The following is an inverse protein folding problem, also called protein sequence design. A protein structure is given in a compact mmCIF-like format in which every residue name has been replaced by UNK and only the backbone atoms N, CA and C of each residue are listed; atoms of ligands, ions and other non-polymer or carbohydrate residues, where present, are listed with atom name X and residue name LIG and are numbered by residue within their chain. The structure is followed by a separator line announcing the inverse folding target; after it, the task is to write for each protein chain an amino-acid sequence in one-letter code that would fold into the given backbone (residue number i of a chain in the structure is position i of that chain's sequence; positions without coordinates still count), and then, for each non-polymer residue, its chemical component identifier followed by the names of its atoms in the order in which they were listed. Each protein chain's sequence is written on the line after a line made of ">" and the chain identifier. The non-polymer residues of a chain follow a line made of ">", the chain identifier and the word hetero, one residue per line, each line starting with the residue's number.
data_IF_178687357491
#
_entry.id   IF_178687357491
#
_cell.length_a   1.000
_cell.length_b   1.000
_cell.length_c   1.000
_cell.angle_alpha   90.00
_cell.angle_beta   90.00
_cell.angle_gamma   90.00
#
_symmetry.space_group_name_H-M   'P 1'
#
loop_
_entity.id
_entity.type
_entity.pdbx_description
1 polymer ?
#
# COMPACT_ATOMS: atom_id res chain seq x y z
N UNK A 1 8.03 9.88 6.50
CA UNK A 1 6.37 10.08 5.96
C UNK A 1 6.49 10.20 4.31
N UNK A 2 6.67 9.61 3.45
CA UNK A 2 7.11 9.63 1.83
C UNK A 2 6.02 10.15 1.67
N UNK A 3 6.05 11.73 0.75
CA UNK A 3 4.99 12.59 0.20
C UNK A 3 4.80 12.92 -1.47
N UNK A 4 6.35 11.88 -1.82
CA UNK A 4 6.45 11.92 -3.36
C UNK A 4 5.10 11.82 -4.25
N UNK A 5 4.66 12.07 -5.18
CA UNK A 5 3.78 11.98 -5.90
C UNK A 5 3.37 10.58 -6.35
N UNK A 6 4.64 9.85 -6.61
CA UNK A 6 4.32 8.22 -6.97
C UNK A 6 3.65 7.63 -6.32
N UNK A 7 4.13 7.83 -4.72
CA UNK A 7 3.54 7.01 -3.38
C UNK A 7 2.08 7.46 -3.36
N UNK A 8 1.75 8.33 -3.25
CA UNK A 8 0.08 9.31 -3.09
C UNK A 8 0.08 8.48 -4.39
N UNK A 9 0.25 8.58 -5.74
CA UNK A 9 -0.86 7.71 -6.58
C UNK A 9 -0.39 6.23 -6.31
N UNK A 10 0.35 5.44 -5.52
CA UNK A 10 0.48 4.20 -5.43
C UNK A 10 -0.85 3.73 -4.50
N UNK A 11 -0.70 4.95 -3.02
CA UNK A 11 -1.20 4.47 -2.18
C UNK A 11 -3.26 4.94 -2.94
N UNK A 12 -3.44 5.87 -3.39
CA UNK A 12 -4.92 6.08 -3.81
C UNK A 12 -5.22 4.99 -4.68
N UNK A 13 -4.32 3.93 -6.22
CA UNK A 13 -4.75 3.21 -6.60
C UNK A 13 -4.98 1.88 -5.71
N UNK A 14 -4.36 1.55 -4.51
CA UNK A 14 -4.37 0.38 -3.68
C UNK A 14 -5.72 0.50 -3.06
N UNK A 15 -6.77 0.55 -3.67
CA UNK A 15 -8.19 0.81 -3.10
C UNK A 15 -8.57 -0.63 -2.01
N UNK A 16 -7.77 -1.89 -2.49
CA UNK A 16 -8.03 -3.06 -1.16
C UNK A 16 -7.22 -2.34 0.13
N UNK A 17 -6.07 -1.64 0.05
CA UNK A 17 -5.61 -1.29 1.09
C UNK A 17 -6.18 -0.21 1.97
N UNK A 18 -6.67 0.74 0.87
CA UNK A 18 -7.60 1.87 1.06
C UNK A 18 -8.80 1.14 1.85
N UNK A 19 -9.28 0.47 1.78
CA UNK A 19 -10.33 -0.32 2.49
C UNK A 19 -10.48 -1.22 3.72
N UNK A 20 -9.00 -1.90 3.59
CA UNK A 20 -8.99 -2.53 4.84
C UNK A 20 -8.53 -1.50 5.70
N UNK A 21 -7.87 -0.48 5.78
CA UNK A 21 -8.02 0.55 6.88
C UNK A 21 -8.73 1.19 7.53
N UNK A 22 -10.08 1.29 6.58
CA UNK A 22 -10.86 2.07 6.92
C UNK A 22 -12.14 1.52 7.93
N UNK A 23 -11.92 -0.21 8.11
CA UNK A 23 -13.01 -0.82 8.97
C UNK A 23 -12.04 -0.81 10.64
N UNK A 24 -12.02 0.38 11.08
CA UNK A 24 -11.35 0.11 12.57
C UNK A 24 -11.72 0.65 13.08
N UNK A 25 -12.64 1.78 12.89
CA UNK A 25 -13.60 2.51 13.98
C UNK A 25 -15.00 2.02 13.66
N UNK A 26 -15.43 2.29 15.29
CA UNK A 26 -17.37 1.94 15.26
C UNK A 26 -18.29 3.09 15.01
N UNK A 27 -17.89 3.40 13.30
CA UNK A 27 -19.21 4.55 13.19
C UNK A 27 -19.44 4.06 11.69
N UNK A 28 -20.23 3.44 11.05
CA UNK A 28 -20.48 2.89 10.24
C UNK A 28 -21.41 3.82 9.46
N UNK A 29 -21.10 5.35 9.31
CA UNK A 29 -22.23 6.68 9.03
C UNK A 29 -21.19 7.27 8.65
N UNK A 30 -19.82 8.04 8.97
CA UNK A 30 -19.33 8.90 8.42
C UNK A 30 -18.52 9.31 7.04
N UNK A 31 -18.22 7.87 6.67
CA UNK A 31 -17.39 7.92 5.26
C UNK A 31 -18.35 7.99 4.18
N UNK A 32 -19.67 7.54 4.16
CA UNK A 32 -20.35 7.61 3.43
C UNK A 32 -21.24 9.35 3.00
N UNK A 33 -20.97 9.68 4.26
CA UNK A 33 -21.34 11.31 4.47
C UNK A 33 -20.10 11.88 3.42
N UNK A 34 -18.84 11.37 3.83
CA UNK A 34 -18.15 12.81 2.14
C UNK A 34 -18.31 12.08 1.42
N UNK A 35 -18.41 10.94 0.88
CA UNK A 35 -18.56 10.33 -0.47
C UNK A 35 -19.96 11.11 -1.44
N UNK A 36 -20.98 11.50 0.03
CA UNK A 36 -22.35 11.81 -0.88
C UNK A 36 -22.55 13.20 -0.55
N UNK A 37 -21.02 13.50 -0.03
CA UNK A 37 -20.87 15.22 0.19
C UNK A 37 -20.35 15.90 -0.84
N UNK A 38 -19.44 14.95 -1.73
CA UNK A 38 -18.17 14.83 -2.55
C UNK A 38 -17.53 15.58 -1.80
N UNK A 39 -17.04 14.71 -0.90
CA UNK A 39 -15.81 15.57 -0.01
C UNK A 39 -14.82 14.40 -0.70
N UNK A 40 -13.38 14.66 -0.94
CA UNK A 40 -12.92 13.83 -1.67
C UNK A 40 -12.43 12.61 -0.22
N UNK A 41 -12.37 11.47 -0.13
CA UNK A 41 -12.13 10.53 0.50
C UNK A 41 -10.71 10.58 1.23
N UNK A 42 -10.69 11.01 2.76
CA UNK A 42 -8.78 10.57 2.92
C UNK A 42 -8.35 9.51 2.70
N UNK A 43 -7.20 10.14 1.08
CA UNK A 43 -6.22 8.58 1.43
C UNK A 43 -5.26 8.63 2.33
N UNK A 44 -5.28 7.00 3.00
CA UNK A 44 -4.71 6.64 3.59
C UNK A 44 -3.51 6.24 3.21
N UNK A 45 -2.16 7.48 3.62
CA UNK A 45 -0.81 6.93 3.46
C UNK A 45 0.47 6.49 4.46
N UNK A 46 0.37 5.13 4.76
CA UNK A 46 0.81 4.50 5.48
C UNK A 46 2.44 4.86 5.26
N UNK A 47 2.79 4.67 6.89
CA UNK A 47 4.41 5.01 7.12
C UNK A 47 4.99 3.48 7.25
N UNK A 48 6.17 4.03 7.04
CA UNK A 48 7.20 2.42 6.72
C UNK A 48 6.91 1.56 8.52
N UNK A 49 6.39 1.66 9.39
CA UNK A 49 6.44 0.85 10.43
C UNK A 49 4.93 -0.08 10.11
N UNK A 50 4.12 0.89 9.21
CA UNK A 50 2.54 0.46 9.61
C UNK A 50 2.40 -0.29 8.28
N UNK A 51 3.24 -0.47 7.15
CA UNK A 51 3.48 -1.22 6.04
C UNK A 51 4.29 -2.68 6.55
N UNK A 52 5.42 -2.31 7.33
CA UNK A 52 6.31 -3.40 8.00
C UNK A 52 5.27 -4.29 8.94
N UNK A 53 4.24 -3.46 9.31
CA UNK A 53 3.31 -4.85 10.15
C UNK A 53 2.29 -5.81 9.51
N UNK A 54 1.94 -5.39 8.31
CA UNK A 54 0.80 -5.55 7.79
C UNK A 54 1.74 -6.90 6.34
N UNK A 55 3.07 -6.84 6.37
CA UNK A 55 3.88 -7.94 5.69
C UNK A 55 3.48 -9.52 6.68
N UNK A 56 3.55 -10.47 6.14
CA UNK A 56 3.09 -11.87 6.99
C UNK A 56 4.18 -12.59 7.91
N UNK A 57 5.66 -11.97 6.95
CA UNK A 57 6.67 -12.94 6.97
C UNK A 57 7.35 -11.93 8.08
N UNK A 58 8.49 -12.01 8.74
CA UNK A 58 9.61 -11.50 9.68
C UNK A 58 10.25 -10.70 8.80
N UNK A 59 10.24 -9.57 9.51
CA UNK A 59 11.60 -8.80 8.69
C UNK A 59 12.69 -9.34 8.00
N UNK A 60 13.42 -10.10 8.68
CA UNK A 60 14.57 -10.86 8.04
C UNK A 60 14.38 -11.39 6.61
N UNK A 61 13.16 -12.07 6.82
CA UNK A 61 12.49 -12.80 5.76
C UNK A 61 12.35 -11.88 4.31
N UNK A 62 11.75 -10.66 4.98
CA UNK A 62 11.76 -9.64 3.38
C UNK A 62 12.66 -8.75 3.20
N UNK A 63 14.20 -8.94 3.90
CA UNK A 63 15.18 -8.47 3.68
C UNK A 63 16.15 -9.64 3.01
N UNK A 64 15.44 -10.68 2.93
CA UNK A 64 16.53 -11.85 1.99
C UNK A 64 15.72 -11.98 0.91
N UNK A 65 14.40 -11.63 0.59
CA UNK A 65 13.81 -11.77 -0.61
C UNK A 65 14.25 -10.46 -0.94
N UNK A 66 14.30 -9.58 -1.00
CA UNK A 66 14.54 -8.02 -1.68
C UNK A 66 15.98 -8.55 -2.46
N UNK A 67 16.93 -9.05 -1.05
CA UNK A 67 18.64 -9.05 -1.78
C UNK A 67 18.55 -10.46 -2.92
N UNK A 68 17.74 -11.01 -2.48
CA UNK A 68 17.68 -12.40 -3.94
C UNK A 68 17.18 -11.99 -5.35
N UNK A 69 15.95 -10.78 -4.86
CA UNK A 69 15.63 -10.34 -6.46
C UNK A 69 15.23 -8.69 -6.74
N UNK A 70 16.72 -7.88 -6.15
CA UNK A 70 16.83 -6.80 -6.13
C UNK A 70 16.46 -5.92 -7.56
N UNK A 71 16.28 -6.98 -8.75
CA UNK A 71 15.47 -6.57 -10.14
C UNK A 71 14.62 -5.81 -9.51
N UNK A 72 13.50 -6.43 -8.96
CA UNK A 72 12.01 -6.54 -8.77
C UNK A 72 11.84 -5.52 -8.23
N UNK A 73 12.62 -4.60 -7.36
CA UNK A 73 12.28 -3.02 -6.52
C UNK A 73 13.47 -2.19 -6.83
N UNK A 74 14.14 -2.00 -7.98
CA UNK A 74 15.08 -1.42 -8.72
C UNK A 74 14.57 0.13 -9.01
N UNK A 75 13.20 -0.19 -9.24
CA UNK A 75 12.46 1.18 -9.79
C UNK A 75 11.57 2.00 -8.35
N UNK A 76 11.56 0.62 -7.10
CA UNK A 76 10.89 1.70 -6.20
C UNK A 76 12.07 2.07 -5.02
N UNK A 77 12.91 3.14 -5.24
CA UNK A 77 13.97 3.99 -5.38
C UNK A 77 13.64 4.13 -3.81
N UNK A 78 12.52 4.17 -2.75
CA UNK A 78 12.21 3.81 -1.47
C UNK A 78 11.77 2.85 -0.67
N UNK A 79 12.52 2.41 0.63
CA UNK A 79 11.82 1.72 1.39
C UNK A 79 10.47 1.52 1.69
N UNK A 80 9.64 2.62 1.76
CA UNK A 80 7.61 2.94 1.60
C UNK A 80 7.67 2.25 0.76
N UNK A 81 7.99 2.50 -0.56
CA UNK A 81 7.22 1.89 -2.01
C UNK A 81 7.77 0.61 -2.26
N UNK A 82 8.83 0.08 -1.66
CA UNK A 82 9.37 -1.57 -1.77
C UNK A 82 8.37 -2.48 -0.73
N UNK A 83 8.06 -1.76 0.50
CA UNK A 83 7.06 -2.63 1.75
C UNK A 83 5.64 -2.60 1.01
N UNK A 84 5.08 -0.85 0.12
CA UNK A 84 3.80 -1.16 0.08
C UNK A 84 3.83 -1.85 -1.35
N UNK A 85 4.53 -2.40 -2.37
CA UNK A 85 4.82 -3.81 -3.35
C UNK A 85 4.60 -4.87 -2.52
N UNK A 86 5.29 -5.44 -1.63
CA UNK A 86 5.46 -6.15 -0.93
C UNK A 86 4.06 -6.89 -0.23
N UNK A 87 3.38 -5.71 0.54
CA UNK A 87 2.30 -5.58 1.09
C UNK A 87 0.83 -6.11 0.01
N UNK A 88 0.84 -5.56 -1.01
CA UNK A 88 0.46 -5.18 -1.89
C UNK A 88 0.19 -7.21 -2.94
N UNK A 89 1.83 -7.34 -2.80
CA UNK A 89 2.24 -8.65 -3.57
C UNK A 89 1.43 -10.04 -2.48
N UNK A 90 1.85 -10.28 -1.48
CA UNK A 90 1.07 -10.62 -0.19
C UNK A 90 -0.19 -10.75 -0.08
N UNK A 91 -0.48 -9.65 0.34
CA UNK A 91 -1.92 -9.60 0.84
C UNK A 91 -3.36 -9.37 0.00
N UNK A 92 -2.74 -8.67 -1.15
CA UNK A 92 -3.61 -9.13 -2.16
C UNK A 92 -3.37 -9.66 -3.79
N UNK A 93 -2.12 -10.01 -3.64
CA UNK A 93 -1.92 -10.70 -5.05
C UNK A 93 -2.12 -9.94 -6.41
N UNK A 94 -1.61 -8.36 -6.01
CA UNK A 94 -1.30 -7.75 -7.01
C UNK A 94 0.28 -7.08 -7.35
N UNK A 95 0.55 -6.76 -8.26
CA UNK A 95 1.92 -6.27 -8.53
C UNK A 95 1.57 -4.88 -9.07
N UNK A 96 3.23 -3.43 -8.66
CA UNK A 96 3.02 -2.59 -9.43
C UNK A 96 3.59 -2.46 -10.98
N UNK A 97 2.94 -1.78 -11.96
CA UNK A 97 3.07 -1.54 -13.05
C UNK A 97 3.96 -0.16 -13.38
N UNK A 98 3.65 0.57 -12.69
CA UNK A 98 4.02 2.57 -12.65
C UNK A 98 3.08 2.89 -12.40
N UNK A 99 1.91 2.57 -12.56
CA UNK A 99 0.82 3.28 -13.20
C UNK A 99 -0.71 2.77 -12.46
N UNK A 100 -0.70 1.39 -12.49
CA UNK A 100 -1.70 0.40 -11.73
C UNK A 100 -1.19 -0.57 -10.82
N UNK A 101 -2.15 -0.99 -10.16
CA UNK A 101 -1.79 -2.21 -9.29
C UNK A 101 -2.67 -3.23 -9.97
N UNK A 102 -1.64 -4.33 -10.87
CA UNK A 102 -2.32 -5.16 -11.57
C UNK A 102 -2.08 -6.71 -10.81
N UNK A 103 -3.29 -7.58 -10.97
CA UNK A 103 -3.20 -8.81 -10.31
C UNK A 103 -2.19 -9.61 -11.10
N UNK A 104 -1.50 -10.46 -10.26
CA UNK A 104 -0.11 -11.70 -10.59
C UNK A 104 -0.98 -12.87 -11.37
N UNK A 105 -0.54 -13.53 -12.04
CA UNK A 105 -1.55 -14.40 -12.71
C UNK A 105 -0.84 -16.01 -11.80
#
# INVERSE_FOLDING_TARGET
>A
MNTSEEFILMCEKAIELQSSHRITDDDDDHDYWYIKNGIEPYIWLPRQDQLQEMIRGDFIETCDYIAHYPEKFVELKTPEKILLNIVMEENHHKKWDGKNWIAIE
#
